data_IF_723325888521
#
_entry.id   IF_723325888521
#
_cell.length_a   1.000
_cell.length_b   1.000
_cell.length_c   1.000
_cell.angle_alpha   90.00
_cell.angle_beta   90.00
_cell.angle_gamma   90.00
#
_symmetry.space_group_name_H-M   'P 1'
#
loop_
_entity.id
_entity.type
_entity.pdbx_description
1 polymer ?
#
# COMPACT_ATOMS: atom_id res chain seq x y z
N UNK A 1 17.22 13.92 -3.45
CA UNK A 1 16.52 13.45 -2.04
C UNK A 1 16.09 11.74 -3.00
N UNK A 2 16.77 10.53 -2.34
CA UNK A 2 16.84 9.19 -3.09
C UNK A 2 15.55 8.60 -1.61
N UNK A 3 14.18 9.26 -2.21
CA UNK A 3 12.52 8.91 -1.37
C UNK A 3 12.52 7.51 -1.51
N UNK A 4 13.64 6.35 -0.57
CA UNK A 4 13.54 4.97 -0.09
C UNK A 4 12.43 4.96 0.50
N UNK A 5 11.34 5.08 0.03
CA UNK A 5 10.44 4.29 0.71
C UNK A 5 10.46 2.58 1.25
N UNK A 6 10.75 2.63 2.40
CA UNK A 6 11.43 1.60 3.26
C UNK A 6 9.67 0.58 3.81
N UNK A 7 9.87 -0.17 2.28
CA UNK A 7 8.18 -1.02 3.25
C UNK A 7 8.39 -2.10 3.60
N UNK A 8 9.77 -2.48 4.06
CA UNK A 8 9.64 -3.47 5.30
C UNK A 8 8.97 -3.69 5.91
N UNK A 9 8.47 -2.86 6.77
CA UNK A 9 7.17 -3.11 7.76
C UNK A 9 5.65 -3.07 7.73
N UNK A 10 5.58 -2.18 6.30
CA UNK A 10 4.35 -2.88 5.45
C UNK A 10 4.34 -3.79 5.21
N UNK A 11 5.22 -4.30 4.72
CA UNK A 11 5.44 -6.02 3.70
C UNK A 11 5.19 -6.75 4.77
N UNK A 12 5.88 -7.08 5.75
CA UNK A 12 5.89 -7.61 6.98
C UNK A 12 4.76 -7.41 8.15
N UNK A 13 3.49 -6.87 7.96
CA UNK A 13 2.64 -6.68 8.13
C UNK A 13 1.09 -6.64 7.41
N UNK A 14 1.43 -6.29 6.20
CA UNK A 14 0.16 -7.57 5.15
C UNK A 14 0.18 -8.63 5.04
N UNK A 15 1.86 -9.33 5.26
CA UNK A 15 1.70 -10.56 4.93
C UNK A 15 1.71 -11.57 6.76
N UNK A 16 1.94 -10.56 7.55
CA UNK A 16 1.23 -11.01 8.99
C UNK A 16 -0.25 -11.27 8.87
N UNK A 17 -0.96 -10.33 8.41
CA UNK A 17 -2.32 -10.12 8.35
C UNK A 17 -2.75 -11.49 7.44
N UNK A 18 -2.40 -11.33 6.32
CA UNK A 18 -2.68 -12.48 5.16
C UNK A 18 -2.43 -13.68 6.17
N UNK A 19 -1.14 -14.36 6.63
CA UNK A 19 -0.83 -15.49 7.56
C UNK A 19 -1.68 -15.74 8.80
N UNK A 20 -2.55 -14.84 9.19
CA UNK A 20 -3.26 -14.66 10.21
C UNK A 20 -4.82 -14.94 9.98
N UNK A 21 -5.36 -14.55 8.64
CA UNK A 21 -6.55 -14.80 8.08
C UNK A 21 -7.36 -12.89 8.26
N UNK A 22 -6.43 -12.28 8.68
CA UNK A 22 -7.51 -10.87 8.50
C UNK A 22 -7.56 -10.17 7.77
N UNK A 23 -6.64 -10.45 6.87
CA UNK A 23 -7.04 -9.79 4.74
C UNK A 23 -6.74 -11.34 4.13
N UNK A 24 -7.62 -11.25 3.34
CA UNK A 24 -7.72 -12.39 2.17
C UNK A 24 -6.53 -11.97 0.86
N UNK A 25 -5.42 -13.14 0.90
CA UNK A 25 -4.28 -12.65 0.26
C UNK A 25 -4.75 -12.82 -1.12
N UNK A 26 -5.86 -13.65 -1.59
CA UNK A 26 -6.65 -13.49 -2.88
C UNK A 26 -7.82 -12.75 -3.37
N UNK A 27 -8.37 -11.55 -2.41
CA UNK A 27 -8.59 -10.72 -2.36
C UNK A 27 -8.69 -9.50 -2.74
N UNK A 28 -9.25 -8.07 -2.40
CA UNK A 28 -8.78 -6.78 -2.72
C UNK A 28 -8.99 -6.28 -1.35
N UNK A 29 -7.84 -5.03 -1.29
CA UNK A 29 -7.49 -4.12 -0.43
C UNK A 29 -7.84 -2.35 -0.18
N UNK A 30 -8.05 -1.78 0.08
CA UNK A 30 -7.76 -0.55 -0.12
C UNK A 30 -6.69 0.25 0.74
N UNK A 31 -6.14 0.92 -0.55
CA UNK A 31 -4.66 1.46 -0.18
C UNK A 31 -4.85 3.21 -0.16
N UNK A 32 -4.20 3.76 0.86
CA UNK A 32 -3.70 5.17 0.35
C UNK A 32 -2.76 5.18 -0.12
N UNK A 33 -2.61 6.03 -1.00
CA UNK A 33 -1.54 6.34 -1.89
C UNK A 33 -0.87 7.91 -1.12
N UNK A 34 0.67 7.55 -1.66
CA UNK A 34 1.46 9.26 -1.16
C UNK A 34 1.55 9.86 -2.45
N UNK A 35 2.07 11.61 -2.17
CA UNK A 35 2.36 12.26 -3.52
C UNK A 35 3.16 11.01 -4.70
N UNK A 36 2.59 11.46 -5.88
CA UNK A 36 3.27 10.94 -6.89
C UNK A 36 4.89 11.64 -7.11
N UNK A 37 5.39 10.36 -7.33
CA UNK A 37 7.11 10.85 -7.21
C UNK A 37 7.36 10.41 -8.76
N UNK A 38 8.65 11.06 -9.37
CA UNK A 38 9.41 10.65 -10.33
C UNK A 38 10.63 9.70 -10.20
N UNK A 39 10.27 8.45 -10.87
CA UNK A 39 11.33 7.54 -11.00
C UNK A 39 12.01 7.03 -12.00
N UNK A 40 13.32 7.41 -12.22
CA UNK A 40 13.39 7.70 -14.02
C UNK A 40 12.65 8.44 -14.47
N UNK A 41 12.11 7.56 -15.46
CA UNK A 41 11.07 8.25 -16.92
C UNK A 41 9.78 7.99 -16.29
N UNK A 42 9.45 7.38 -15.22
CA UNK A 42 8.13 6.85 -15.18
C UNK A 42 7.80 7.50 -13.50
N UNK A 43 6.22 7.91 -13.79
CA UNK A 43 5.45 8.54 -12.14
C UNK A 43 4.84 7.16 -11.24
N UNK A 44 5.65 7.56 -9.87
CA UNK A 44 4.28 6.29 -9.39
C UNK A 44 4.22 7.44 -7.91
N UNK A 45 3.07 6.70 -7.37
CA UNK A 45 2.05 6.80 -6.27
C UNK A 45 2.77 5.87 -5.44
N UNK A 46 3.28 6.07 -4.29
CA UNK A 46 3.69 4.95 -3.22
C UNK A 46 2.68 4.31 -2.35
N UNK A 47 2.69 3.37 -2.03
CA UNK A 47 2.13 2.77 -0.87
C UNK A 47 2.13 3.54 0.44
N UNK A 48 0.75 4.11 1.32
CA UNK A 48 1.60 4.82 2.73
C UNK A 48 0.83 3.75 3.76
N UNK A 49 -0.37 3.62 3.59
CA UNK A 49 -1.26 2.74 4.07
C UNK A 49 -1.96 1.59 3.58
N UNK A 50 -2.38 1.12 4.45
CA UNK A 50 -3.98 0.38 3.63
C UNK A 50 -4.88 -0.04 4.74
N UNK A 51 -5.91 -0.42 4.50
CA UNK A 51 -7.45 -0.34 5.62
C UNK A 51 -7.85 -1.74 5.10
N UNK A 52 -8.67 -2.42 6.60
CA UNK A 52 -8.90 -3.27 6.40
C UNK A 52 -10.43 -3.41 6.49
N UNK A 53 -11.32 -3.92 5.52
CA UNK A 53 -12.62 -4.16 5.13
C UNK A 53 -13.75 -3.70 6.57
N UNK A 54 -13.29 -3.59 7.42
CA UNK A 54 -14.10 -3.37 8.72
C UNK A 54 -14.02 -1.95 9.25
N UNK A 55 -12.41 -1.66 8.55
CA UNK A 55 -12.21 0.13 8.82
C UNK A 55 -13.31 1.31 8.15
N UNK A 56 -14.21 2.11 8.26
CA UNK A 56 -15.18 2.94 7.89
C UNK A 56 -14.23 4.21 7.84
N UNK A 57 -13.24 3.90 6.23
CA UNK A 57 -12.07 4.60 5.94
C UNK A 57 -13.00 6.35 5.35
N UNK A 58 -14.36 6.38 4.87
CA UNK A 58 -14.99 7.34 4.45
C UNK A 58 -15.23 8.09 5.86
N UNK A 59 -14.98 7.96 6.91
CA UNK A 59 -14.60 9.14 8.12
C UNK A 59 -13.73 9.17 8.78
N UNK A 60 -12.50 8.82 8.14
CA UNK A 60 -11.08 8.98 8.87
C UNK A 60 -10.89 10.77 8.54
N UNK A 61 -10.36 11.68 8.62
CA UNK A 61 -10.26 13.03 8.67
C UNK A 61 -9.30 13.00 8.35
N UNK A 62 -8.00 12.35 8.56
CA UNK A 62 -6.60 12.06 8.37
C UNK A 62 -6.09 11.87 7.04
N UNK A 63 -7.19 10.85 6.47
CA UNK A 63 -7.28 10.31 5.25
C UNK A 63 -7.60 10.90 4.28
N UNK A 64 -6.87 11.18 3.28
CA UNK A 64 -7.13 11.62 1.77
C UNK A 64 -8.07 10.94 0.60
N UNK A 65 -9.25 10.79 0.80
CA UNK A 65 -10.46 10.45 -0.13
C UNK A 65 -9.77 9.72 -1.44
N UNK A 66 -8.96 11.20 -2.00
CA UNK A 66 -8.74 11.25 -3.34
C UNK A 66 -7.64 10.62 -3.87
N UNK A 67 -6.56 9.87 -2.83
CA UNK A 67 -5.90 8.76 -2.32
C UNK A 67 -6.06 7.46 -2.36
N UNK A 68 -7.57 7.18 -2.09
CA UNK A 68 -7.81 5.73 -1.65
C UNK A 68 -7.43 4.69 -2.99
N UNK A 69 -7.06 3.83 -3.03
CA UNK A 69 -7.28 2.99 -3.89
C UNK A 69 -7.93 1.54 -3.58
N UNK A 70 -8.53 1.01 -4.36
CA UNK A 70 -8.55 -0.45 -4.10
C UNK A 70 -7.60 -1.32 -5.25
N UNK A 71 -6.53 -2.48 -4.80
CA UNK A 71 -6.13 -3.34 -5.33
C UNK A 71 -6.24 -4.57 -5.01
N UNK A 72 -5.53 -5.59 -5.45
CA UNK A 72 -5.50 -6.82 -5.23
C UNK A 72 -4.19 -6.67 -4.26
N UNK A 73 -4.33 -7.77 -3.11
CA UNK A 73 -3.28 -7.87 -1.89
C UNK A 73 -2.15 -8.43 -2.72
N UNK A 74 -2.29 -9.10 -3.90
CA UNK A 74 -1.36 -9.81 -4.76
C UNK A 74 -0.52 -8.99 -5.25
N UNK A 75 -0.82 -8.18 -6.04
CA UNK A 75 -0.65 -6.85 -6.42
C UNK A 75 0.04 -5.99 -5.99
N UNK A 76 -0.50 -5.63 -4.72
CA UNK A 76 -0.03 -4.70 -3.80
C UNK A 76 1.31 -5.37 -3.10
N UNK A 77 1.57 -6.69 -2.78
CA UNK A 77 2.85 -7.49 -2.09
C UNK A 77 3.84 -7.45 -3.62
N UNK A 78 3.42 -7.45 -4.92
CA UNK A 78 4.46 -7.69 -5.85
C UNK A 78 5.01 -6.42 -5.63
N UNK A 79 4.47 -4.97 -5.71
CA UNK A 79 4.38 -4.07 -6.26
C UNK A 79 5.39 -3.87 -5.06
N UNK A 80 4.82 -3.67 -3.88
CA UNK A 80 5.80 -3.24 -2.65
C UNK A 80 7.36 -3.82 -2.72
N UNK A 81 7.02 -5.29 -3.07
CA UNK A 81 8.81 -5.93 -3.40
C UNK A 81 9.42 -5.14 -4.22
N UNK A 82 8.87 -4.52 -5.28
CA UNK A 82 9.29 -4.29 -6.40
C UNK A 82 10.16 -3.11 -6.11
N UNK A 83 8.97 -2.23 -5.51
CA UNK A 83 9.84 -0.51 -5.26
C UNK A 83 10.71 -1.09 -4.07
N UNK A 84 10.77 -1.92 -3.02
CA UNK A 84 11.77 -1.77 -2.29
C UNK A 84 13.15 -2.36 -2.51
N UNK A 85 12.99 -3.02 -3.89
CA UNK A 85 14.55 -3.04 -4.39
C UNK A 85 14.86 -2.00 -5.34
N UNK A 86 13.79 -0.99 -5.69
CA UNK A 86 14.42 -0.01 -6.44
C UNK A 86 15.09 1.10 -5.99
N UNK A 87 14.27 1.44 -4.73
CA UNK A 87 14.56 2.71 -4.25
C UNK A 87 15.68 2.59 -2.27
#
# INVERSE_FOLDING_TARGET
>A
MNISYDYNNLIHELHADVKEGLIDGNGTIRVERGETIIIGHKSYAPVVNYFYDTDDVEQLEEVNQERIQTVKVNELMIEMLTMNEIV
#
